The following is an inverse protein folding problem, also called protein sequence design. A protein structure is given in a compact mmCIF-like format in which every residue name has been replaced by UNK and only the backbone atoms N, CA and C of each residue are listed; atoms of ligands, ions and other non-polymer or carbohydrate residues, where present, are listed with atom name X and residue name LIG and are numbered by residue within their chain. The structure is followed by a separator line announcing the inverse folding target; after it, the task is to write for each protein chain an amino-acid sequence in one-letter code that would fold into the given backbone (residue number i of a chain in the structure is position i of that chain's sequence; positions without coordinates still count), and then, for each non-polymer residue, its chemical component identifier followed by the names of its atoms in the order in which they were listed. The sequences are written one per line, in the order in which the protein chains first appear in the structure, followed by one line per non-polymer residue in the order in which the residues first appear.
data_IF_448848042469
#
_entry.id   IF_448848042469
#
_cell.length_a   1.000
_cell.length_b   1.000
_cell.length_c   1.000
_cell.angle_alpha   90.00
_cell.angle_beta   90.00
_cell.angle_gamma   90.00
#
_symmetry.space_group_name_H-M   'P 1'
#
loop_
_entity.id
_entity.type
_entity.pdbx_description
1 polymer ?
#
# COMPACT_ATOMS: atom_id res chain seq x y z
N UNK A 1 -16.31 21.44 13.02
CA UNK A 1 -15.59 22.52 12.44
C UNK A 1 -16.63 22.40 11.29
N UNK A 2 -16.98 23.65 11.07
CA UNK A 2 -17.72 23.82 9.29
C UNK A 2 -16.63 24.10 8.70
N UNK A 3 -16.63 23.88 7.42
CA UNK A 3 -15.56 23.49 5.87
C UNK A 3 -14.94 24.99 5.76
N UNK A 4 -15.77 25.90 6.18
CA UNK A 4 -15.44 27.62 5.74
C UNK A 4 -14.28 27.64 6.99
N UNK A 5 -14.40 26.92 8.06
CA UNK A 5 -13.43 27.27 8.69
C UNK A 5 -11.81 26.56 8.88
N UNK A 6 -11.63 25.52 8.05
CA UNK A 6 -10.25 24.83 7.76
C UNK A 6 -9.44 25.18 6.95
N UNK A 7 -8.92 26.22 7.32
CA UNK A 7 -7.67 27.22 6.85
C UNK A 7 -6.25 26.39 7.15
N UNK A 8 -5.10 26.78 6.33
CA UNK A 8 -3.88 26.00 5.81
C UNK A 8 -3.30 25.90 7.23
N UNK A 9 -3.62 27.03 8.39
CA UNK A 9 -2.90 27.28 9.62
C UNK A 9 -3.74 25.88 10.43
N UNK A 10 -4.41 25.60 10.54
CA UNK A 10 -4.95 24.85 11.82
C UNK A 10 -4.95 23.36 11.00
N UNK A 11 -4.91 22.98 9.47
CA UNK A 11 -4.06 21.53 9.19
C UNK A 11 -2.71 21.26 9.04
N UNK A 12 -2.19 22.78 9.05
CA UNK A 12 -0.75 22.13 9.27
C UNK A 12 -0.46 22.07 11.05
N UNK A 13 -1.05 22.90 11.81
CA UNK A 13 -1.25 22.25 13.10
C UNK A 13 -1.47 20.79 13.29
N UNK A 14 -2.55 20.63 12.77
CA UNK A 14 -3.01 19.34 12.68
C UNK A 14 -2.16 18.10 12.52
N UNK A 15 -1.44 18.12 11.59
CA UNK A 15 -0.36 17.37 10.10
C UNK A 15 1.15 17.03 11.12
N UNK A 16 1.14 18.47 11.98
CA UNK A 16 2.56 18.41 12.77
C UNK A 16 3.07 17.29 13.22
N UNK A 17 2.01 16.94 13.99
CA UNK A 17 2.86 15.61 14.43
C UNK A 17 2.94 14.53 14.01
N UNK A 18 2.17 14.21 12.74
CA UNK A 18 2.71 13.16 11.76
C UNK A 18 4.12 13.18 10.85
N UNK A 19 4.25 14.87 10.50
CA UNK A 19 5.66 15.39 10.13
C UNK A 19 6.62 14.96 10.98
N UNK A 20 6.45 15.28 12.13
CA UNK A 20 7.81 15.28 13.28
C UNK A 20 7.96 13.47 13.27
N UNK A 21 7.07 12.59 13.36
CA UNK A 21 6.76 11.07 13.23
C UNK A 21 7.84 10.97 12.12
N UNK A 22 8.07 11.52 10.92
CA UNK A 22 8.74 11.26 9.86
C UNK A 22 7.86 10.07 8.67
N UNK A 23 6.95 10.43 9.04
CA UNK A 23 5.26 9.63 8.19
C UNK A 23 5.08 10.44 6.84
N UNK A 24 6.37 10.48 6.43
CA UNK A 24 5.85 11.05 4.57
C UNK A 24 4.77 11.07 4.10
N UNK A 25 4.83 9.72 4.08
CA UNK A 25 3.75 8.94 2.80
C UNK A 25 2.54 9.08 3.50
N UNK A 26 2.27 8.66 4.58
CA UNK A 26 1.39 8.80 5.24
C UNK A 26 0.73 10.62 5.30
N UNK A 27 1.48 11.13 5.35
CA UNK A 27 0.82 13.05 5.04
C UNK A 27 0.90 13.38 3.90
N UNK A 28 1.41 12.99 2.95
CA UNK A 28 1.28 12.93 1.54
C UNK A 28 -0.27 12.87 0.85
N UNK A 29 -0.61 11.78 1.44
CA UNK A 29 -1.78 11.37 1.27
C UNK A 29 -3.18 11.77 2.05
N UNK A 30 -2.78 11.67 3.35
CA UNK A 30 -3.70 12.99 4.30
C UNK A 30 -3.93 14.28 3.44
N UNK A 31 -2.99 14.59 3.25
CA UNK A 31 -2.94 15.96 1.94
C UNK A 31 -3.20 16.40 1.05
N UNK A 32 -3.52 15.11 0.15
CA UNK A 32 -4.51 14.57 -1.22
C UNK A 32 -5.58 14.31 -0.97
N UNK A 33 -6.16 13.70 0.33
CA UNK A 33 -7.46 13.56 0.62
C UNK A 33 -7.71 14.83 1.14
N UNK A 34 -8.03 15.26 1.69
CA UNK A 34 -7.82 16.61 2.19
C UNK A 34 -8.47 17.66 0.99
N UNK A 35 -7.48 17.56 -0.30
CA UNK A 35 -7.29 18.84 -1.21
C UNK A 35 -8.70 17.83 -2.12
N UNK A 36 -8.75 16.76 -2.15
CA UNK A 36 -10.05 16.23 -2.72
C UNK A 36 -11.69 16.58 -1.90
N UNK A 37 -11.32 16.39 -0.49
CA UNK A 37 -12.50 16.85 -0.23
C UNK A 37 -13.00 18.62 -0.21
N UNK A 38 -12.06 19.12 -0.23
CA UNK A 38 -12.12 20.72 -0.15
C UNK A 38 -12.65 21.30 -1.64
N UNK A 39 -11.89 20.16 -2.64
CA UNK A 39 -12.29 20.66 -4.22
C UNK A 39 -13.20 20.19 -4.53
N UNK A 40 -14.17 19.17 -3.77
CA UNK A 40 -15.64 18.64 -3.87
C UNK A 40 -16.38 20.01 -2.98
N UNK A 41 -15.78 20.43 -2.14
CA UNK A 41 -16.56 21.53 -1.28
C UNK A 41 -17.03 23.20 -2.34
N UNK A 42 -15.59 23.21 -3.20
CA UNK A 42 -15.55 24.17 -3.98
C UNK A 42 -16.97 24.12 -5.01
N UNK A 43 -16.61 22.48 -6.08
CA UNK A 43 -17.34 22.39 -7.10
C UNK A 43 -18.94 22.29 -6.70
N UNK A 44 -19.16 22.23 -4.91
CA UNK A 44 -20.59 21.90 -4.53
C UNK A 44 -21.16 23.39 -4.59
N UNK A 45 -20.39 24.85 -4.43
CA UNK A 45 -20.62 25.91 -4.01
C UNK A 45 -20.86 25.93 -2.65
N UNK A 46 -20.25 25.29 -1.85
CA UNK A 46 -20.05 25.62 -0.38
C UNK A 46 -19.00 26.50 0.26
N UNK A 47 -17.98 26.46 -0.94
CA UNK A 47 -16.71 27.64 -0.53
C UNK A 47 -16.28 28.02 -1.49
N UNK A 48 -15.93 29.10 -1.44
CA UNK A 48 -14.91 29.72 -3.01
C UNK A 48 -14.04 29.34 -3.47
N UNK A 49 -13.12 29.10 -2.83
CA UNK A 49 -11.89 28.62 -3.32
C UNK A 49 -11.45 27.17 -2.23
N UNK A 50 -10.45 26.55 -2.52
CA UNK A 50 -9.87 25.56 -2.33
C UNK A 50 -8.52 26.48 -1.20
N UNK A 51 -8.55 26.90 0.20
CA UNK A 51 -7.45 27.58 0.57
C UNK A 51 -6.18 26.82 1.16
N UNK A 52 -6.28 25.38 1.40
CA UNK A 52 -5.37 24.30 0.88
C UNK A 52 -4.59 23.46 -0.06
N UNK A 53 -5.00 23.86 -0.98
CA UNK A 53 -4.07 23.44 -2.45
C UNK A 53 -2.64 23.42 -2.05
N UNK A 54 -1.83 23.99 -1.57
CA UNK A 54 -0.40 24.17 -1.81
C UNK A 54 0.46 24.03 -0.27
N UNK A 55 -0.66 23.43 0.51
CA UNK A 55 0.05 22.60 2.29
C UNK A 55 1.28 22.17 2.02
N UNK A 56 1.16 21.22 1.31
CA UNK A 56 2.21 20.21 1.01
C UNK A 56 4.04 21.02 0.86
N UNK A 57 3.53 22.05 0.21
CA UNK A 57 5.23 23.49 0.26
C UNK A 57 5.48 23.54 1.58
N UNK A 58 4.76 23.68 2.41
CA UNK A 58 5.20 23.84 4.26
C UNK A 58 6.19 22.24 4.63
N UNK A 59 6.02 21.30 4.06
CA UNK A 59 6.37 20.25 4.53
C UNK A 59 7.78 19.67 3.85
N UNK A 60 8.57 19.35 4.15
CA UNK A 60 9.82 18.67 3.44
C UNK A 60 9.54 16.84 3.38
N UNK A 61 9.79 16.52 2.34
CA UNK A 61 9.44 15.01 2.27
C UNK A 61 10.56 13.95 2.17
N UNK A 62 12.14 14.95 2.01
CA UNK A 62 13.27 14.37 1.37
C UNK A 62 12.99 13.27 -0.06
N UNK A 63 14.05 12.62 -0.61
CA UNK A 63 13.88 12.14 -1.72
C UNK A 63 13.05 10.75 -1.45
N UNK A 64 12.59 10.33 -2.26
CA UNK A 64 12.10 8.97 -2.26
C UNK A 64 13.40 7.74 -2.50
N UNK A 65 13.49 7.08 -1.62
CA UNK A 65 13.94 5.59 -2.02
C UNK A 65 13.30 4.46 -2.32
N UNK A 66 13.81 3.45 -3.02
CA UNK A 66 13.67 2.41 -3.50
C UNK A 66 13.25 1.40 -1.98
N UNK A 67 12.34 0.62 -2.38
CA UNK A 67 12.30 -0.56 -0.87
C UNK A 67 13.12 -1.44 -1.68
N UNK A 68 14.00 -2.02 -0.62
CA UNK A 68 15.16 -3.23 -1.03
C UNK A 68 14.47 -4.33 -1.35
N UNK A 69 15.00 -4.82 -2.51
CA UNK A 69 14.11 -6.11 -3.53
C UNK A 69 15.38 -7.40 -3.18
N UNK A 70 14.58 -8.46 -2.72
CA UNK A 70 15.73 -9.59 -2.74
C UNK A 70 16.08 -10.10 -3.82
N UNK A 71 17.59 -10.60 -4.13
CA UNK A 71 17.85 -11.13 -4.86
C UNK A 71 17.68 -12.56 -5.22
N UNK A 72 17.80 -13.43 -6.92
CA UNK A 72 17.93 -15.03 -7.03
C UNK A 72 18.68 -15.48 -5.70
N UNK A 73 20.00 -15.03 -5.50
CA UNK A 73 21.04 -15.77 -4.61
C UNK A 73 20.36 -15.43 -2.98
N UNK A 74 19.46 -14.54 -2.63
CA UNK A 74 19.25 -14.12 -1.31
C UNK A 74 17.52 -15.24 -1.29
N UNK A 75 16.93 -15.90 -1.96
CA UNK A 75 15.90 -16.36 -2.43
C UNK A 75 15.74 -17.57 -1.42
N UNK A 76 16.99 -18.72 -1.36
CA UNK A 76 17.07 -19.62 -0.60
C UNK A 76 17.15 -19.63 0.48
N UNK A 77 17.74 -18.53 1.02
CA UNK A 77 18.00 -18.39 2.84
C UNK A 77 16.53 -17.75 3.20
N UNK A 78 16.15 -16.95 2.51
CA UNK A 78 14.45 -16.50 2.94
C UNK A 78 13.47 -17.63 3.01
N UNK A 79 13.51 -18.27 1.76
CA UNK A 79 12.76 -19.53 1.88
C UNK A 79 12.97 -20.68 3.37
N UNK A 80 14.26 -20.75 3.50
CA UNK A 80 14.71 -21.41 4.73
C UNK A 80 14.34 -20.51 6.09
N UNK A 81 14.69 -19.27 6.32
CA UNK A 81 13.92 -18.70 6.85
C UNK A 81 11.92 -18.75 7.33
N UNK A 82 11.26 -18.73 6.78
CA UNK A 82 9.88 -18.51 6.49
C UNK A 82 9.74 -20.18 7.14
N UNK A 83 10.36 -20.92 6.15
CA UNK A 83 9.75 -22.48 6.75
C UNK A 83 10.44 -22.86 7.98
N UNK A 84 11.20 -22.60 8.66
CA UNK A 84 11.51 -23.08 9.84
C UNK A 84 11.03 -21.99 10.75
N UNK A 85 10.41 -21.19 10.52
CA UNK A 85 9.43 -19.74 11.28
C UNK A 85 8.79 -20.47 12.03
N UNK A 86 8.30 -20.13 13.35
CA UNK A 86 6.72 -20.23 13.91
C UNK A 86 5.60 -20.19 13.37
N UNK A 87 5.43 -19.69 12.06
CA UNK A 87 4.42 -19.16 11.25
C UNK A 87 3.25 -20.90 10.91
N UNK A 88 1.88 -20.31 11.06
CA UNK A 88 1.12 -21.69 10.93
C UNK A 88 1.53 -22.02 8.89
N UNK A 89 1.25 -23.32 9.24
CA UNK A 89 1.54 -24.27 8.34
C UNK A 89 0.94 -23.42 6.87
N UNK A 90 -0.43 -23.04 7.22
CA UNK A 90 -1.30 -22.35 6.08
C UNK A 90 -0.77 -20.97 5.64
N UNK A 91 0.09 -20.15 6.35
CA UNK A 91 0.80 -18.77 6.05
C UNK A 91 2.23 -19.07 5.17
N UNK A 92 2.91 -20.23 5.69
CA UNK A 92 4.29 -20.84 4.92
C UNK A 92 3.49 -21.71 3.55
N UNK A 93 2.34 -22.02 3.38
CA UNK A 93 1.85 -22.39 2.03
C UNK A 93 1.86 -21.30 0.79
N UNK A 94 0.69 -20.40 1.64
CA UNK A 94 0.28 -19.27 1.50
C UNK A 94 1.76 -18.06 0.66
N UNK A 95 2.62 -18.11 1.33
CA UNK A 95 3.88 -17.51 0.95
C UNK A 95 4.68 -18.00 -0.15
N UNK A 96 4.94 -19.59 -0.34
CA UNK A 96 5.51 -20.06 -1.58
C UNK A 96 4.24 -20.43 -2.35
N UNK A 97 2.78 -20.17 -2.50
CA UNK A 97 2.04 -19.92 -3.13
C UNK A 97 2.25 -18.42 -4.14
N UNK A 98 2.46 -17.80 -3.19
CA UNK A 98 2.06 -16.19 -3.49
C UNK A 98 3.92 -16.01 -4.47
N UNK A 99 4.82 -16.82 -3.87
CA UNK A 99 6.28 -16.36 -4.50
C UNK A 99 5.67 -17.35 -6.09
N UNK A 100 4.99 -18.30 -6.46
CA UNK A 100 4.91 -19.19 -7.76
C UNK A 100 4.42 -18.70 -8.87
N UNK A 101 3.67 -17.85 -8.25
CA UNK A 101 2.48 -17.43 -9.21
C UNK A 101 2.23 -15.75 -9.10
N UNK A 102 2.95 -15.44 -8.55
CA UNK A 102 3.26 -13.20 -8.50
C UNK A 102 1.78 -12.76 -8.00
N UNK A 103 1.15 -13.44 -7.51
CA UNK A 103 -0.94 -12.49 -7.57
C UNK A 103 -0.09 -11.80 -5.93
N UNK A 104 -0.91 -10.81 -6.33
CA UNK A 104 -1.28 -9.88 -4.79
C UNK A 104 -1.56 -10.65 -3.61
N UNK A 105 -0.96 -10.59 -2.30
CA UNK A 105 -1.28 -10.74 -0.99
C UNK A 105 -2.99 -11.22 -0.78
N UNK A 106 -3.83 -10.23 -1.37
CA UNK A 106 -5.64 -10.18 -1.29
C UNK A 106 -5.75 -11.08 -2.28
N UNK A 107 -5.15 -11.20 -3.03
CA UNK A 107 -5.90 -12.48 -4.09
C UNK A 107 -5.30 -13.58 -3.71
N UNK A 108 -4.08 -13.69 -3.45
CA UNK A 108 -3.78 -15.49 -2.96
C UNK A 108 -4.36 -15.62 -1.80
N UNK A 109 -4.76 -15.19 -1.01
CA UNK A 109 -5.09 -15.45 0.12
C UNK A 109 -6.98 -15.54 0.24
N UNK A 110 -7.46 -14.74 -0.66
CA UNK A 110 -8.79 -14.74 -1.10
C UNK A 110 -9.44 -16.25 -1.81
N UNK A 111 -8.30 -16.78 -2.26
CA UNK A 111 -8.40 -17.49 -3.69
C UNK A 111 -9.23 -18.66 -3.59
N UNK A 112 -9.88 -19.23 -4.12
CA UNK A 112 -11.01 -20.53 -3.96
C UNK A 112 -10.73 -21.42 -4.83
N UNK A 113 -10.75 -22.98 -4.46
CA UNK A 113 -10.39 -23.82 -5.91
C UNK A 113 -10.98 -23.67 -6.88
N UNK A 114 -12.13 -23.49 -7.05
CA UNK A 114 -12.64 -23.09 -8.15
C UNK A 114 -12.23 -22.38 -8.88
N UNK A 115 -11.12 -21.26 -9.03
CA UNK A 115 -10.60 -20.69 -9.83
C UNK A 115 -9.02 -21.52 -10.54
N UNK A 116 -9.18 -22.27 -9.43
CA UNK A 116 -7.72 -23.12 -10.03
C UNK A 116 -7.83 -24.72 -10.92
N UNK A 117 -7.85 -24.20 -12.20
CA UNK A 117 -8.36 -25.34 -13.28
C UNK A 117 -6.40 -25.91 -12.83
N UNK A 118 -7.09 -27.21 -12.53
CA UNK A 118 -5.90 -28.51 -12.52
C UNK A 118 -5.77 -29.39 -13.89
N UNK A 119 -6.91 -29.19 -14.85
CA UNK A 119 -7.01 -30.14 -16.12
C UNK A 119 -5.72 -29.16 -17.31
N UNK A 120 -6.30 -28.07 -17.38
CA UNK A 120 -4.80 -27.53 -17.58
C UNK A 120 -3.48 -26.49 -17.43
N UNK A 121 -3.06 -27.49 -16.19
CA UNK A 121 -2.22 -27.04 -16.21
C UNK A 121 -0.88 -27.73 -16.81
N UNK A 122 -0.54 -26.41 -17.67
CA UNK A 122 0.98 -26.49 -18.37
C UNK A 122 1.74 -26.91 -17.92
N UNK A 123 2.07 -28.31 -17.39
CA UNK A 123 3.34 -28.99 -16.69
C UNK A 123 3.20 -30.01 -16.20
N UNK A 124 2.08 -30.68 -15.95
CA UNK A 124 1.73 -31.90 -15.42
C UNK A 124 1.55 -33.00 -16.36
N UNK A 125 1.49 -32.66 -17.80
CA UNK A 125 1.44 -33.75 -18.49
C UNK A 125 2.97 -33.95 -18.83
N UNK A 126 4.16 -33.55 -18.21
CA UNK A 126 5.41 -34.00 -18.41
C UNK A 126 6.21 -34.68 -17.41
N UNK A 127 4.91 -35.02 -16.33
CA UNK A 127 5.74 -35.88 -14.70
C UNK A 127 5.03 -37.14 -14.98
N UNK A 128 4.35 -37.34 -16.03
CA UNK A 128 3.38 -38.50 -16.02
C UNK A 128 3.47 -39.57 -17.35
N UNK A 129 4.52 -38.95 -17.97
CA UNK A 129 5.42 -40.13 -19.07
C UNK A 129 6.89 -40.96 -18.56
#
# INVERSE_FOLDING_TARGET
MPINEILPKVVIEALESLYNQGKGDTLKRTIRLLNEVLNFAVNYGLIAFNPCLRINEVFNFGKSSNNPAITPKELPELIKAVMYSSAAIQTKLLFKFQLLTMVRPAEASNATWSEIDFKNLYGLSRLTE
#
